data_IF_545910722663
#
_entry.id   IF_545910722663
#
_cell.length_a   1.000
_cell.length_b   1.000
_cell.length_c   1.000
_cell.angle_alpha   90.00
_cell.angle_beta   90.00
_cell.angle_gamma   90.00
#
_symmetry.space_group_name_H-M   'P 1'
#
loop_
_entity.id
_entity.type
_entity.pdbx_description
1 polymer ?
#
# COMPACT_ATOMS: atom_id res chain seq x y z
N UNK A 1 2.74 -59.35 0.51
CA UNK A 1 1.27 -59.10 -0.12
C UNK A 1 0.58 -57.72 0.79
N UNK A 2 0.57 -57.74 1.93
CA UNK A 2 -0.17 -56.95 2.75
C UNK A 2 0.73 -55.52 2.96
N UNK A 3 2.21 -55.71 3.02
CA UNK A 3 2.66 -54.61 3.16
C UNK A 3 2.55 -53.65 1.71
N UNK A 4 2.43 -54.08 0.82
CA UNK A 4 1.89 -53.21 -0.90
C UNK A 4 0.72 -52.75 -0.55
N UNK A 5 -0.37 -53.18 -0.28
CA UNK A 5 -1.83 -53.29 -0.09
C UNK A 5 -1.80 -52.09 0.87
N UNK A 6 -0.75 -51.46 2.54
CA UNK A 6 -0.27 -50.69 3.39
C UNK A 6 0.27 -49.27 2.47
N UNK A 7 0.82 -49.93 1.46
CA UNK A 7 1.52 -48.54 0.59
C UNK A 7 0.54 -47.89 -0.09
N UNK A 8 -0.63 -48.59 -0.65
CA UNK A 8 -1.18 -47.89 -1.76
C UNK A 8 -2.24 -47.08 -1.39
N UNK A 9 -2.65 -47.67 -0.32
CA UNK A 9 -4.06 -46.98 0.77
C UNK A 9 -3.31 -45.52 1.50
N UNK A 10 -2.37 -45.64 1.73
CA UNK A 10 -1.25 -44.60 2.14
C UNK A 10 -0.79 -42.92 1.15
N UNK A 11 -1.05 -43.75 -0.24
CA UNK A 11 -0.72 -42.94 -1.30
C UNK A 11 -2.28 -42.25 -2.03
N UNK A 12 -3.41 -43.17 -2.01
CA UNK A 12 -5.05 -43.22 -2.36
C UNK A 12 -5.41 -41.94 -1.11
N UNK A 13 -5.17 -42.32 0.39
CA UNK A 13 -5.18 -40.91 1.41
C UNK A 13 -4.71 -39.74 0.77
N UNK A 14 -3.37 -39.47 0.32
CA UNK A 14 -2.68 -38.48 -0.24
C UNK A 14 -3.53 -37.62 -0.87
N UNK A 15 -3.46 -38.49 -1.84
CA UNK A 15 -4.30 -37.69 -3.56
C UNK A 15 -5.62 -37.39 -2.74
N UNK A 16 -6.46 -37.72 -1.60
CA UNK A 16 -7.79 -37.28 -1.56
C UNK A 16 -7.83 -35.81 -0.66
N UNK A 17 -6.33 -35.69 -0.20
CA UNK A 17 -6.20 -34.04 0.70
C UNK A 17 -5.87 -33.32 -0.45
N UNK A 18 -5.17 -33.23 -1.34
CA UNK A 18 -4.72 -32.41 -2.64
C UNK A 18 -5.67 -31.67 -3.82
N UNK A 19 -7.13 -31.93 -3.11
CA UNK A 19 -8.22 -31.71 -3.90
C UNK A 19 -9.61 -30.86 -3.14
N UNK A 20 -8.64 -30.23 -1.81
CA UNK A 20 -10.16 -29.84 -0.74
C UNK A 20 -9.55 -28.43 -0.71
N UNK A 21 -8.87 -27.70 -1.46
CA UNK A 21 -9.01 -26.32 -1.67
C UNK A 21 -9.74 -25.70 -2.63
N UNK A 22 -11.20 -25.50 -2.27
CA UNK A 22 -11.96 -24.91 -2.76
C UNK A 22 -12.33 -23.69 -3.60
N UNK A 23 -12.53 -24.35 -4.98
CA UNK A 23 -13.01 -22.69 -5.98
C UNK A 23 -13.51 -22.13 -5.53
N UNK A 24 -14.39 -22.46 -4.32
CA UNK A 24 -15.76 -21.56 -4.31
C UNK A 24 -15.78 -19.88 -4.05
N UNK A 25 -14.73 -19.50 -3.39
CA UNK A 25 -14.45 -18.11 -2.83
C UNK A 25 -14.03 -17.32 -4.14
N UNK A 26 -13.25 -17.21 -5.25
CA UNK A 26 -12.23 -16.94 -6.17
C UNK A 26 -13.49 -16.27 -6.79
N UNK A 27 -14.32 -16.96 -7.23
CA UNK A 27 -15.69 -16.71 -8.24
C UNK A 27 -16.88 -16.12 -7.83
N UNK A 28 -16.91 -15.57 -6.40
CA UNK A 28 -17.98 -14.42 -6.15
C UNK A 28 -17.27 -13.38 -6.20
N UNK A 29 -15.87 -13.64 -5.44
CA UNK A 29 -15.32 -12.48 -5.09
C UNK A 29 -15.44 -11.70 -6.97
N UNK A 30 -14.67 -12.45 -7.92
CA UNK A 30 -14.47 -12.13 -9.63
C UNK A 30 -16.06 -11.67 -9.80
N UNK A 31 -16.94 -11.82 -9.26
CA UNK A 31 -18.16 -11.56 -9.69
C UNK A 31 -18.50 -10.10 -9.07
N UNK A 32 -18.48 -9.84 -8.11
CA UNK A 32 -18.10 -8.67 -7.30
C UNK A 32 -16.96 -7.37 -7.66
N UNK A 33 -16.19 -8.16 -8.32
CA UNK A 33 -15.43 -6.44 -8.64
C UNK A 33 -15.37 -6.77 -9.68
N UNK A 34 -16.23 -7.39 -11.05
CA UNK A 34 -15.94 -7.45 -12.24
C UNK A 34 -16.25 -5.99 -12.72
N UNK A 35 -16.57 -4.97 -11.92
CA UNK A 35 -16.77 -3.82 -12.93
C UNK A 35 -15.35 -3.05 -11.83
N UNK A 36 -14.79 -3.30 -11.48
CA UNK A 36 -13.43 -2.42 -10.71
C UNK A 36 -12.66 -2.54 -11.96
N UNK A 37 -12.18 -1.46 -12.88
CA UNK A 37 -11.38 -0.96 -13.26
C UNK A 37 -10.67 -0.66 -13.19
N UNK A 38 -9.24 -0.64 -13.29
CA UNK A 38 -7.94 -0.03 -12.74
C UNK A 38 -7.31 1.44 -14.15
N UNK A 39 -6.94 2.15 -13.58
CA UNK A 39 -6.89 2.87 -13.63
C UNK A 39 -5.19 3.97 -13.43
N UNK A 40 -4.01 4.23 -14.42
CA UNK A 40 -3.29 4.87 -13.39
C UNK A 40 -3.68 6.61 -13.36
N UNK A 41 -3.53 6.81 -12.06
CA UNK A 41 -3.99 8.66 -12.18
C UNK A 41 -2.93 9.52 -11.44
N UNK A 42 -1.67 8.83 -11.32
CA UNK A 42 -0.36 9.90 -10.87
C UNK A 42 -0.37 9.18 -9.36
N UNK A 43 0.92 9.91 -8.95
CA UNK A 43 1.59 10.52 -9.73
C UNK A 43 2.46 9.71 -10.51
N UNK A 44 3.08 10.30 -11.59
CA UNK A 44 3.96 9.86 -12.75
C UNK A 44 5.00 9.88 -12.60
N UNK A 45 5.46 10.28 -11.62
CA UNK A 45 7.45 10.69 -11.05
C UNK A 45 6.89 10.50 -9.83
N UNK A 46 6.60 9.69 -8.94
CA UNK A 46 6.74 9.72 -7.21
C UNK A 46 7.75 8.68 -7.19
N UNK A 47 8.33 7.44 -7.56
CA UNK A 47 9.25 6.69 -6.87
C UNK A 47 8.17 5.83 -6.45
N UNK A 48 8.58 4.64 -5.51
CA UNK A 48 7.90 3.65 -5.11
C UNK A 48 6.74 4.21 -3.93
N UNK A 49 5.49 4.21 -3.64
CA UNK A 49 4.63 4.15 -3.14
C UNK A 49 4.82 3.77 -1.51
N UNK A 50 4.78 4.14 -0.47
CA UNK A 50 5.01 3.74 0.77
C UNK A 50 3.86 3.95 1.46
N UNK A 51 3.54 5.57 1.67
CA UNK A 51 2.05 5.93 2.23
C UNK A 51 0.96 6.88 2.03
N UNK A 52 0.08 6.11 1.95
CA UNK A 52 -1.39 7.40 1.36
C UNK A 52 -1.90 7.34 2.96
N UNK A 53 -2.82 8.71 3.28
CA UNK A 53 -3.70 8.78 3.73
C UNK A 53 -4.37 9.82 3.28
N UNK A 54 -6.17 9.86 3.72
CA UNK A 54 -7.55 10.32 3.19
C UNK A 54 -7.36 11.97 4.41
N UNK A 55 -8.17 12.57 3.83
CA UNK A 55 -8.45 13.66 5.29
C UNK A 55 -9.64 13.16 5.58
N UNK A 56 -10.02 13.24 6.81
CA UNK A 56 -11.62 12.45 7.06
C UNK A 56 -12.89 13.67 6.53
N UNK A 57 -12.33 14.84 7.35
CA UNK A 57 -13.36 15.79 6.95
C UNK A 57 -13.39 16.28 5.21
N UNK A 58 -12.51 15.98 4.54
CA UNK A 58 -12.53 15.93 2.80
C UNK A 58 -12.16 15.23 1.92
N UNK A 59 -13.59 14.39 1.61
CA UNK A 59 -13.11 13.37 0.58
C UNK A 59 -12.00 13.36 -0.86
N UNK A 60 -11.79 14.58 -1.12
CA UNK A 60 -11.49 15.16 -1.73
C UNK A 60 -9.96 15.26 -2.29
N UNK A 61 -9.30 15.22 -0.57
CA UNK A 61 -7.82 15.58 -0.07
C UNK A 61 -7.32 13.97 0.78
N UNK A 62 -6.18 14.03 -0.25
CA UNK A 62 -5.29 12.41 -0.03
C UNK A 62 -3.64 13.16 -0.11
N UNK A 63 -3.13 12.61 0.54
CA UNK A 63 -1.37 12.63 0.76
C UNK A 63 -0.85 11.58 0.50
N UNK A 64 0.06 11.83 -0.31
CA UNK A 64 0.69 10.23 -0.55
C UNK A 64 2.59 10.55 -0.63
N UNK A 65 3.18 9.42 0.09
CA UNK A 65 4.80 9.59 0.56
C UNK A 65 4.87 8.79 -0.19
N UNK A 66 6.54 9.15 -1.03
CA UNK A 66 7.13 8.39 -1.83
C UNK A 66 8.43 8.07 -1.64
N UNK A 67 9.24 6.62 -2.08
CA UNK A 67 10.37 6.92 -1.97
C UNK A 67 11.38 7.54 -2.75
N UNK A 68 12.45 8.39 -2.72
CA UNK A 68 12.28 9.32 -3.29
C UNK A 68 12.20 10.39 -4.34
N UNK A 69 10.56 10.58 -4.08
CA UNK A 69 9.69 11.47 -4.61
C UNK A 69 9.05 12.67 -3.74
N UNK A 70 9.46 12.64 -2.39
CA UNK A 70 9.13 13.02 -1.95
C UNK A 70 7.44 13.27 -1.48
N UNK A 71 6.66 13.89 -0.72
CA UNK A 71 5.46 14.21 -0.90
C UNK A 71 4.57 14.65 -1.68
N UNK A 72 3.29 14.36 -2.16
CA UNK A 72 2.30 14.62 -2.62
C UNK A 72 0.92 14.71 -2.04
N UNK A 73 0.57 16.26 -2.88
CA UNK A 73 -1.09 15.97 -2.55
C UNK A 73 -1.87 16.29 -3.95
N UNK A 74 -3.20 15.82 -3.75
CA UNK A 74 -4.28 15.91 -4.14
C UNK A 74 -5.31 16.56 -3.83
N UNK A 75 -6.12 17.34 -4.38
CA UNK A 75 -7.39 17.87 -4.23
C UNK A 75 -8.66 17.71 -5.14
N UNK A 76 -8.42 16.81 -5.39
CA UNK A 76 -9.22 16.88 -7.13
C UNK A 76 -9.74 15.21 -7.03
N UNK A 77 -9.65 14.02 -6.05
CA UNK A 77 -9.85 12.60 -5.48
C UNK A 77 -8.83 12.23 -6.91
N UNK A 78 -7.54 12.72 -6.67
CA UNK A 78 -6.28 11.89 -7.56
C UNK A 78 -6.51 12.45 -9.20
N UNK A 79 -7.04 13.40 -9.31
CA UNK A 79 -7.13 13.44 -10.80
C UNK A 79 -5.82 14.03 -11.11
N UNK A 80 -5.13 15.10 -10.46
CA UNK A 80 -4.03 15.56 -10.46
C UNK A 80 -2.81 15.71 -8.99
N UNK A 81 -1.96 15.61 -8.81
CA UNK A 81 -1.01 15.18 -7.97
C UNK A 81 0.38 16.08 -8.03
N UNK A 82 0.03 16.93 -6.82
CA UNK A 82 0.83 18.35 -6.61
C UNK A 82 2.19 17.79 -5.74
N UNK A 83 3.66 17.77 -5.87
CA UNK A 83 4.58 17.79 -5.10
C UNK A 83 4.83 19.03 -4.38
N UNK A 84 4.73 18.65 -3.04
CA UNK A 84 4.08 19.48 -1.52
C UNK A 84 5.89 20.12 -1.16
N UNK A 85 6.71 19.40 -1.69
CA UNK A 85 7.91 19.14 -0.12
C UNK A 85 8.86 19.15 -0.82
N UNK A 86 9.11 19.81 -1.97
CA UNK A 86 10.24 20.40 -3.00
C UNK A 86 10.77 21.68 -2.40
N UNK A 87 11.97 21.63 -1.58
CA UNK A 87 12.38 22.87 -1.13
C UNK A 87 11.97 23.02 0.14
N UNK A 88 11.45 21.90 1.07
CA UNK A 88 10.99 21.75 2.43
C UNK A 88 12.02 20.24 2.99
N UNK A 89 12.05 19.36 2.36
CA UNK A 89 12.68 18.19 2.97
C UNK A 89 13.62 18.11 2.82
N UNK A 90 15.16 17.42 3.34
CA UNK A 90 16.15 17.51 3.42
C UNK A 90 16.82 16.16 2.39
N UNK A 91 15.31 15.10 2.61
CA UNK A 91 15.47 13.78 1.70
C UNK A 91 14.23 13.36 1.38
N UNK A 92 13.85 12.88 0.55
CA UNK A 92 13.00 12.73 -0.08
C UNK A 92 11.89 11.47 0.39
N UNK A 93 12.39 10.12 0.65
CA UNK A 93 11.71 9.46 1.44
C UNK A 93 10.78 9.64 2.25
N UNK A 94 9.45 9.58 2.25
CA UNK A 94 8.42 9.70 3.15
C UNK A 94 7.95 8.46 3.38
N UNK A 95 8.28 7.82 4.70
CA UNK A 95 7.77 6.58 5.39
C UNK A 95 6.61 6.49 6.43
N UNK A 96 5.81 7.80 6.58
CA UNK A 96 5.01 7.46 6.93
C UNK A 96 4.32 9.03 7.16
N UNK A 97 2.49 9.80 6.67
CA UNK A 97 1.85 10.27 6.86
C UNK A 97 0.90 10.41 7.46
N UNK A 98 0.61 11.31 8.54
CA UNK A 98 -0.86 11.05 9.59
C UNK A 98 -1.43 12.73 9.35
N UNK A 99 -2.91 12.99 9.26
CA UNK A 99 -3.54 14.00 9.09
C UNK A 99 -4.47 14.26 10.31
N UNK A 100 -4.31 15.38 11.26
CA UNK A 100 -5.40 15.53 12.40
C UNK A 100 -6.51 15.22 12.09
N UNK A 101 -7.22 14.51 13.14
CA UNK A 101 -8.73 14.20 12.46
C UNK A 101 -9.44 15.93 13.10
N UNK A 102 -8.67 16.36 14.00
CA UNK A 102 -9.13 17.49 14.88
C UNK A 102 -9.04 19.21 14.09
N UNK A 103 -8.23 18.71 12.84
CA UNK A 103 -7.90 20.14 12.32
C UNK A 103 -6.73 19.39 11.43
N UNK A 104 -7.35 19.54 9.80
CA UNK A 104 -6.42 19.11 8.79
C UNK A 104 -5.71 19.71 8.32
N UNK A 105 -5.34 20.69 9.00
CA UNK A 105 -4.30 21.47 8.68
C UNK A 105 -3.12 21.00 8.68
N UNK A 106 -3.09 20.47 10.30
CA UNK A 106 -2.19 19.75 10.77
C UNK A 106 -1.82 18.16 10.39
N UNK A 107 -0.65 18.26 9.59
CA UNK A 107 0.15 16.94 8.71
C UNK A 107 1.58 16.65 9.79
N UNK A 108 1.75 15.49 9.99
CA UNK A 108 3.03 14.86 10.16
C UNK A 108 3.29 13.87 9.52
N UNK A 109 4.94 14.19 8.73
CA UNK A 109 5.45 13.25 7.48
C UNK A 109 6.60 13.03 8.52
N UNK A 110 6.28 11.31 8.70
CA UNK A 110 8.01 10.76 9.17
C UNK A 110 8.71 10.68 7.92
N UNK A 111 10.33 10.87 8.03
CA UNK A 111 10.87 10.29 6.98
C UNK A 111 11.67 9.08 6.82
N UNK A 112 12.22 8.58 5.70
CA UNK A 112 12.82 7.34 5.88
C UNK A 112 12.01 6.47 5.30
N UNK A 113 12.56 5.48 5.29
CA UNK A 113 11.95 4.12 4.42
C UNK A 113 10.76 3.35 5.49
N UNK A 114 9.65 3.02 5.04
CA UNK A 114 8.57 2.23 5.76
C UNK A 114 9.21 0.94 5.75
N UNK A 115 9.30 0.02 7.31
CA UNK A 115 9.00 -1.43 7.20
C UNK A 115 10.62 -2.33 6.80
N UNK A 116 10.90 -3.39 7.23
CA UNK A 116 11.61 -4.22 7.40
C UNK A 116 11.82 -4.46 5.84
N UNK A 117 13.60 -4.11 5.70
CA UNK A 117 13.75 -4.41 4.06
C UNK A 117 15.55 -4.59 4.05
N UNK A 118 15.92 -5.91 3.18
CA UNK A 118 17.00 -6.05 3.71
C UNK A 118 18.58 -4.97 2.86
N UNK A 119 17.31 -3.93 2.40
CA UNK A 119 18.81 -3.11 1.86
C UNK A 119 17.65 -1.58 2.20
N UNK A 120 18.17 -0.43 2.66
CA UNK A 120 17.91 0.39 2.79
C UNK A 120 18.49 2.06 1.64
N UNK A 121 17.04 2.28 0.62
CA UNK A 121 17.89 3.13 -0.21
C UNK A 121 18.01 4.30 0.55
N UNK A 122 17.63 5.24 1.57
CA UNK A 122 17.52 6.13 2.13
C UNK A 122 17.29 6.13 3.22
N UNK A 123 18.16 6.90 4.13
CA UNK A 123 17.96 7.47 5.45
C UNK A 123 17.14 8.04 5.82
N UNK A 124 16.24 8.17 6.92
CA UNK A 124 15.43 8.96 7.49
C UNK A 124 15.89 10.31 7.73
N UNK A 125 15.36 11.48 8.13
CA UNK A 125 15.52 12.97 8.28
C UNK A 125 14.72 13.13 9.31
N UNK A 126 13.92 12.75 10.19
CA UNK A 126 13.42 12.78 11.22
C UNK A 126 11.69 12.83 11.23
N UNK A 127 10.87 13.82 11.84
CA UNK A 127 9.71 13.99 11.57
C UNK A 127 9.54 15.48 11.36
N UNK A 128 8.49 15.87 10.23
CA UNK A 128 8.16 17.30 9.68
C UNK A 128 6.52 17.57 10.16
N UNK A 129 6.55 18.70 10.72
CA UNK A 129 4.87 18.90 11.06
C UNK A 129 4.48 20.47 10.02
N UNK A 130 3.27 19.93 9.76
CA UNK A 130 2.64 22.17 8.83
C UNK A 130 1.73 21.89 9.59
N UNK A 131 1.28 23.00 9.19
CA UNK A 131 0.03 23.78 10.44
C UNK A 131 -0.79 24.73 8.95
N UNK A 132 -0.46 24.58 7.89
CA UNK A 132 -0.71 25.70 6.76
C UNK A 132 -1.59 24.32 5.76
#
# INVERSE_FOLDING_TARGET
>A
MIKLFIRSLFLLLFATVANAQSNSDSSELDKTFKQVKWRNIGPFRGGRSNTAVGVPSNPMVYYMGTTGGGLWKTDDMGLRWNNISDGYFKTSTVGGIAVAESDPNIVYVGMGEHAVRGVMTHHGDGMYKSTD
#
